data_IF_963980653100
#
_entry.id   IF_963980653100
#
_cell.length_a   1.000
_cell.length_b   1.000
_cell.length_c   1.000
_cell.angle_alpha   90.00
_cell.angle_beta   90.00
_cell.angle_gamma   90.00
#
_symmetry.space_group_name_H-M   'P 1'
#
loop_
_entity.id
_entity.type
_entity.pdbx_description
1 polymer ?
#
# COMPACT_ATOMS: atom_id res chain seq x y z
N UNK A 1 0.52 8.68 10.40
CA UNK A 1 0.23 7.29 11.22
C UNK A 1 -0.51 6.27 10.31
N UNK A 2 -0.35 5.02 10.54
CA UNK A 2 -0.69 3.55 9.86
C UNK A 2 -1.76 2.98 10.39
N UNK A 3 -2.42 2.58 9.47
CA UNK A 3 -4.03 1.76 9.89
C UNK A 3 -3.75 0.32 9.13
N UNK A 4 -3.86 -0.39 9.71
CA UNK A 4 -3.73 -1.71 9.63
C UNK A 4 -5.27 -2.36 9.38
N UNK A 5 -5.38 -2.98 8.57
CA UNK A 5 -6.52 -3.09 7.41
C UNK A 5 -6.87 -4.22 7.61
N UNK A 6 -7.71 -5.36 8.33
CA UNK A 6 -7.88 -6.84 8.52
C UNK A 6 -10.01 -6.77 8.13
N UNK A 7 -9.61 -7.13 6.57
CA UNK A 7 -11.32 -7.08 5.97
C UNK A 7 -10.75 -6.88 4.65
N UNK A 8 -10.01 -6.83 3.52
CA UNK A 8 -10.18 -6.89 2.34
C UNK A 8 -11.61 -7.05 1.77
N UNK A 9 -12.52 -7.76 2.38
CA UNK A 9 -13.71 -8.59 1.24
C UNK A 9 -14.53 -7.50 1.37
N UNK A 10 -14.25 -6.35 2.73
CA UNK A 10 -15.06 -5.36 2.62
C UNK A 10 -15.11 -4.07 1.65
N UNK A 11 -13.60 -3.77 1.24
CA UNK A 11 -13.65 -2.98 0.86
C UNK A 11 -13.61 -2.53 -0.89
N UNK A 12 -14.10 -1.98 -1.61
CA UNK A 12 -14.42 -1.77 -2.56
C UNK A 12 -13.94 -0.40 -3.20
N UNK A 13 -13.23 -1.08 -4.55
CA UNK A 13 -12.96 0.45 -5.36
C UNK A 13 -13.87 1.31 -5.37
N UNK A 14 -14.94 1.79 -4.80
CA UNK A 14 -15.60 2.95 -4.72
C UNK A 14 -15.42 3.50 -3.21
N UNK A 15 -15.14 2.46 -2.16
CA UNK A 15 -14.74 2.95 -1.05
C UNK A 15 -13.24 3.63 -1.31
N UNK A 16 -12.78 2.95 -1.90
CA UNK A 16 -11.54 3.42 -2.68
C UNK A 16 -10.64 5.50 -3.29
N UNK A 17 -12.02 5.08 -3.89
CA UNK A 17 -12.10 6.65 -4.61
C UNK A 17 -12.67 7.38 -4.03
N UNK A 18 -13.77 6.93 -3.20
CA UNK A 18 -14.35 8.27 -2.03
C UNK A 18 -13.02 8.49 -1.00
N UNK A 19 -12.57 7.48 -0.79
CA UNK A 19 -11.26 8.26 0.36
C UNK A 19 -10.60 8.60 -0.32
N UNK A 20 -9.86 8.84 -1.47
CA UNK A 20 -9.13 9.39 -2.11
C UNK A 20 -9.97 10.71 -2.47
N UNK A 21 -11.04 10.74 -3.15
CA UNK A 21 -11.31 12.62 -3.04
C UNK A 21 -11.65 12.85 -2.28
N UNK A 22 -12.33 12.71 -1.24
CA UNK A 22 -12.37 13.14 0.49
C UNK A 22 -11.38 13.85 0.82
N UNK A 23 -10.23 13.62 0.41
CA UNK A 23 -9.06 13.89 1.19
C UNK A 23 -8.22 14.71 0.20
N UNK A 24 -8.96 15.12 -1.13
CA UNK A 24 -8.76 16.19 -1.95
C UNK A 24 -7.49 16.11 -2.96
N UNK A 25 -7.38 14.77 -3.34
CA UNK A 25 -6.52 13.95 -3.82
C UNK A 25 -6.78 13.61 -5.63
N UNK A 26 -6.13 13.76 -6.89
CA UNK A 26 -6.33 13.07 -7.74
C UNK A 26 -5.98 12.17 -7.56
N UNK A 27 -7.10 10.69 -8.21
CA UNK A 27 -7.21 9.60 -8.68
C UNK A 27 -6.10 8.96 -9.07
N UNK A 28 -5.70 7.70 -9.09
CA UNK A 28 -5.07 7.02 -9.75
C UNK A 28 -5.59 6.33 -11.03
N UNK A 29 -4.52 5.90 -12.05
CA UNK A 29 -5.54 5.36 -13.05
C UNK A 29 -6.07 3.93 -12.23
N UNK A 30 -7.68 3.67 -13.57
CA UNK A 30 -8.37 2.52 -12.91
C UNK A 30 -7.72 1.71 -12.21
N UNK A 31 -6.63 1.05 -12.67
CA UNK A 31 -6.20 -0.80 -12.17
C UNK A 31 -5.13 -0.30 -11.05
N UNK A 32 -4.38 0.81 -10.83
CA UNK A 32 -4.24 0.89 -9.58
C UNK A 32 -5.02 0.94 -8.59
N UNK A 33 -5.99 2.02 -8.61
CA UNK A 33 -7.03 2.04 -7.94
C UNK A 33 -7.68 0.71 -6.95
N UNK A 34 -8.05 -0.05 -8.51
CA UNK A 34 -8.54 -1.35 -8.30
C UNK A 34 -7.66 -2.42 -7.15
N UNK A 35 -6.49 -2.50 -7.47
CA UNK A 35 -5.20 -2.87 -6.38
C UNK A 35 -5.54 -1.81 -5.16
N UNK A 36 -6.37 -0.74 -4.86
CA UNK A 36 -5.89 -0.49 -3.81
C UNK A 36 -7.24 -1.16 -2.89
N UNK A 37 -8.24 -1.69 -3.59
CA UNK A 37 -9.21 -2.42 -2.38
C UNK A 37 -8.27 -3.82 -1.76
N UNK A 38 -7.01 -3.79 -2.07
CA UNK A 38 -6.40 -5.37 -1.78
C UNK A 38 -5.83 -4.62 -0.82
N UNK A 39 -5.58 -3.16 -0.09
CA UNK A 39 -4.41 -2.86 0.87
C UNK A 39 -4.78 -3.50 2.15
N UNK A 40 -3.50 -3.91 3.01
CA UNK A 40 -3.32 -4.44 4.08
C UNK A 40 -2.76 -3.32 5.49
N UNK A 41 -2.40 -1.82 4.61
CA UNK A 41 -2.71 -0.81 5.52
C UNK A 41 -2.71 0.27 4.37
N UNK A 42 -3.78 1.36 5.49
CA UNK A 42 -3.09 2.79 5.53
C UNK A 42 -1.95 3.78 6.22
N UNK A 43 -1.63 4.53 5.52
CA UNK A 43 -0.57 5.37 5.98
C UNK A 43 -1.17 7.13 5.32
N UNK A 44 -1.07 7.68 6.23
CA UNK A 44 -1.35 9.06 6.86
C UNK A 44 -0.53 10.39 6.99
N UNK A 45 -0.07 11.04 6.30
CA UNK A 45 1.35 12.27 6.90
C UNK A 45 0.25 13.21 6.75
N UNK A 46 0.77 14.10 7.96
CA UNK A 46 0.11 15.13 8.47
C UNK A 46 1.41 16.04 8.63
N UNK A 47 1.49 17.12 8.68
CA UNK A 47 2.35 18.30 9.11
C UNK A 47 2.00 19.28 10.06
N UNK A 48 2.67 20.11 10.57
CA UNK A 48 2.05 21.05 11.53
C UNK A 48 1.43 22.63 11.24
N UNK A 49 1.51 22.68 10.00
CA UNK A 49 1.18 23.99 9.00
C UNK A 49 0.22 24.30 8.85
N UNK A 50 -0.81 22.48 8.00
CA UNK A 50 -2.09 22.38 7.74
C UNK A 50 -2.78 21.78 8.17
N UNK A 51 -3.89 21.56 8.71
CA UNK A 51 -5.23 20.99 8.60
C UNK A 51 -5.27 19.67 7.71
N UNK A 52 -4.98 19.57 6.54
CA UNK A 52 -5.30 18.84 5.81
C UNK A 52 -3.76 17.80 5.91
N UNK A 53 -4.62 16.27 5.49
CA UNK A 53 -3.55 15.15 4.91
C UNK A 53 -2.58 15.77 3.62
N UNK A 54 -1.23 15.44 4.49
CA UNK A 54 -0.03 15.92 3.44
C UNK A 54 -0.03 15.14 2.33
N UNK A 55 -0.18 13.96 2.71
CA UNK A 55 0.36 12.28 1.44
C UNK A 55 -0.54 11.42 2.38
N UNK A 56 -1.13 10.74 1.65
CA UNK A 56 -2.02 9.25 1.71
C UNK A 56 -1.68 8.27 0.52
N UNK A 57 -1.35 7.00 1.19
CA UNK A 57 -0.96 5.48 0.53
C UNK A 57 -2.14 4.59 0.96
N UNK A 58 -2.13 4.05 0.26
CA UNK A 58 -2.21 2.67 0.44
C UNK A 58 -1.26 1.39 0.04
N UNK A 59 -0.60 0.82 1.16
CA UNK A 59 -0.04 -0.44 0.74
C UNK A 59 -0.50 -1.88 1.00
N UNK A 60 -0.40 -2.34 -0.34
CA UNK A 60 -0.88 -3.71 -0.78
C UNK A 60 0.35 -4.43 -1.08
N UNK A 61 -0.50 -5.78 -0.43
CA UNK A 61 1.16 -7.03 -0.58
C UNK A 61 1.03 -7.51 -1.48
N UNK A 62 1.67 -8.14 -2.01
CA UNK A 62 2.33 -9.05 -3.38
C UNK A 62 2.79 -10.43 -2.85
N UNK A 63 2.49 -11.39 -2.50
CA UNK A 63 2.77 -12.72 -2.88
C UNK A 63 3.51 -13.37 -3.38
N UNK A 64 3.75 -12.89 -4.71
CA UNK A 64 4.12 -12.92 -5.56
C UNK A 64 4.52 -12.20 -6.57
N UNK A 65 5.51 -11.88 -7.53
CA UNK A 65 6.10 -10.66 -8.56
C UNK A 65 5.72 -10.40 -9.48
N UNK A 66 4.42 -11.74 -9.87
CA UNK A 66 3.15 -11.52 -10.94
C UNK A 66 2.25 -10.72 -10.39
N UNK A 67 1.94 -10.23 -9.06
CA UNK A 67 0.69 -9.43 -8.98
C UNK A 67 1.30 -7.78 -8.54
N UNK A 68 2.72 -7.83 -9.00
CA UNK A 68 2.95 -6.39 -9.38
C UNK A 68 2.58 -5.59 -10.65
N UNK A 69 1.84 -4.38 -10.91
CA UNK A 69 2.08 -4.19 -11.97
C UNK A 69 2.66 -3.21 -12.47
N UNK A 70 3.88 -4.14 -13.01
CA UNK A 70 5.00 -4.05 -13.28
C UNK A 70 5.23 -2.58 -14.58
N UNK A 71 4.29 -2.48 -15.70
CA UNK A 71 3.58 -1.28 -16.52
C UNK A 71 3.56 -0.02 -16.23
N UNK A 72 2.52 0.59 -14.65
CA UNK A 72 2.74 1.36 -14.45
C UNK A 72 3.77 2.26 -14.01
N UNK A 73 4.76 2.07 -13.67
CA UNK A 73 6.33 2.48 -13.62
C UNK A 73 7.62 1.48 -13.97
N UNK A 74 8.29 2.16 -14.61
CA UNK A 74 9.54 0.80 -15.50
C UNK A 74 10.55 0.49 -14.29
N UNK A 75 10.70 1.59 -13.09
CA UNK A 75 11.10 1.71 -12.07
C UNK A 75 10.57 -0.02 -11.10
N UNK A 76 9.25 -0.44 -11.25
CA UNK A 76 8.59 -1.18 -10.31
C UNK A 76 9.62 -3.01 -11.01
N UNK A 77 9.82 -2.84 -12.24
CA UNK A 77 10.13 -4.27 -12.90
C UNK A 77 12.16 -4.87 -12.45
N UNK A 78 12.46 -3.47 -12.27
CA UNK A 78 13.82 -3.17 -11.99
C UNK A 78 13.78 -3.17 -10.83
N UNK A 79 13.46 -2.96 -9.92
CA UNK A 79 13.75 -3.04 -8.15
C UNK A 79 13.19 -4.71 -8.27
N UNK A 80 12.53 -5.43 -8.77
CA UNK A 80 11.68 -6.67 -8.35
C UNK A 80 12.88 -7.57 -9.21
N UNK A 81 13.14 -7.54 -10.36
CA UNK A 81 13.79 -8.39 -10.72
C UNK A 81 15.52 -8.12 -10.35
N UNK A 82 16.33 -6.70 -9.69
CA UNK A 82 17.42 -6.67 -9.09
C UNK A 82 17.67 -6.76 -7.99
N UNK A 83 17.00 -6.45 -7.32
CA UNK A 83 16.55 -6.89 -5.52
C UNK A 83 17.18 -7.48 -4.64
N UNK A 84 18.10 -8.05 -4.18
CA UNK A 84 18.75 -8.96 -3.27
C UNK A 84 17.41 -9.39 -2.45
N UNK A 85 17.94 -10.47 -2.18
CA UNK A 85 16.95 -11.41 -1.33
C UNK A 85 17.67 -12.67 -0.13
N UNK A 86 17.27 -12.59 0.98
CA UNK A 86 17.88 -13.46 2.06
C UNK A 86 17.14 -14.52 2.32
N UNK A 87 16.02 -14.71 1.71
CA UNK A 87 14.82 -15.62 2.12
C UNK A 87 14.64 -16.00 0.56
N UNK A 88 13.88 -17.20 0.35
CA UNK A 88 13.91 -18.31 -0.96
C UNK A 88 12.09 -17.75 -1.22
N UNK A 89 11.36 -16.68 -0.33
CA UNK A 89 10.54 -16.72 -0.88
C UNK A 89 9.94 -14.69 -0.89
N UNK A 90 9.55 -14.61 -2.18
CA UNK A 90 9.70 -13.42 -3.28
C UNK A 90 8.94 -12.19 -3.41
N UNK A 91 8.34 -11.79 -1.92
CA UNK A 91 7.01 -11.08 -1.11
C UNK A 91 7.78 -9.83 -1.28
N UNK A 92 6.70 -8.84 -1.98
CA UNK A 92 6.77 -7.55 -1.64
C UNK A 92 5.60 -6.77 -1.31
N UNK A 93 5.90 -5.66 -0.34
CA UNK A 93 4.68 -4.59 -0.73
C UNK A 93 4.80 -3.58 -1.56
N UNK A 94 3.71 -3.32 -2.53
CA UNK A 94 4.11 -1.85 -3.47
C UNK A 94 2.80 -1.34 -2.85
N UNK A 95 2.86 0.35 -3.05
CA UNK A 95 1.76 1.12 -2.45
C UNK A 95 1.66 1.82 -3.86
N UNK A 96 0.11 2.69 -3.75
CA UNK A 96 -0.30 3.48 -4.22
C UNK A 96 -0.51 4.66 -3.37
N UNK A 97 0.51 5.99 -3.67
CA UNK A 97 0.83 7.51 -2.59
C UNK A 97 0.48 8.60 -3.43
N UNK A 98 -0.21 9.31 -2.41
CA UNK A 98 -1.06 10.33 -3.42
C UNK A 98 -0.53 11.50 -2.58
N UNK A 99 -0.39 12.74 -2.95
CA UNK A 99 -0.01 14.07 -2.43
C UNK A 99 -0.64 15.06 -3.35
N UNK A 100 -0.80 16.50 -2.90
CA UNK A 100 -1.38 17.53 -3.72
C UNK A 100 -1.08 17.93 -4.74
N UNK A 101 0.55 17.35 -5.18
CA UNK A 101 1.16 17.59 -6.81
C UNK A 101 1.23 16.26 -7.51
N UNK A 102 0.61 15.15 -7.28
CA UNK A 102 0.12 13.99 -7.87
C UNK A 102 0.13 12.98 -6.75
N UNK A 103 1.09 11.55 -7.73
CA UNK A 103 0.79 10.37 -7.33
C UNK A 103 2.63 9.98 -7.44
N UNK A 104 2.76 8.68 -6.86
CA UNK A 104 3.36 8.14 -7.30
C UNK A 104 3.35 6.54 -6.44
N UNK A 105 4.71 5.93 -6.84
CA UNK A 105 4.13 4.54 -6.11
C UNK A 105 5.71 4.26 -5.76
N UNK A 106 5.48 3.29 -4.43
CA UNK A 106 6.51 2.53 -4.11
C UNK A 106 6.52 1.38 -4.09
N UNK A 107 7.87 0.44 -3.77
CA UNK A 107 7.92 -0.87 -3.71
C UNK A 107 8.95 -1.08 -2.64
N UNK A 108 8.70 -2.43 -1.72
CA UNK A 108 9.52 -2.68 -0.46
C UNK A 108 9.19 -3.84 -0.69
N UNK A 109 10.83 -4.51 -0.39
CA UNK A 109 11.04 -5.97 -0.78
C UNK A 109 11.07 -6.80 0.78
N UNK A 110 10.30 -7.95 0.77
CA UNK A 110 10.41 -8.68 1.97
C UNK A 110 12.10 -9.56 2.00
N UNK A 111 13.10 -8.58 2.74
CA UNK A 111 14.43 -8.97 2.51
C UNK A 111 14.58 -10.46 2.88
N UNK A 112 13.92 -10.94 4.39
CA UNK A 112 14.88 -12.10 5.25
C UNK A 112 13.15 -12.85 5.37
N UNK A 113 12.11 -11.98 4.73
CA UNK A 113 10.73 -13.21 4.49
C UNK A 113 9.95 -12.34 6.32
N UNK A 114 10.22 -11.72 6.81
CA UNK A 114 9.81 -11.40 7.94
C UNK A 114 8.44 -9.85 7.94
N UNK A 115 8.98 -9.10 7.14
CA UNK A 115 7.88 -8.28 7.34
C UNK A 115 6.84 -8.20 7.13
N UNK A 116 6.45 -9.40 5.90
CA UNK A 116 4.76 -9.62 5.48
C UNK A 116 4.47 -10.19 6.42
N UNK A 117 5.21 -11.13 7.20
CA UNK A 117 4.91 -11.98 8.17
C UNK A 117 4.38 -10.76 9.76
N UNK A 118 4.86 -9.83 9.64
CA UNK A 118 5.01 -9.29 11.11
C UNK A 118 3.39 -8.12 10.85
N UNK A 119 3.61 -7.56 9.36
CA UNK A 119 2.58 -6.78 8.84
C UNK A 119 0.93 -7.53 9.47
N UNK A 120 0.87 -8.78 8.84
CA UNK A 120 0.00 -9.41 9.12
C UNK A 120 -0.53 -9.93 10.83
N UNK A 121 0.78 -9.83 11.58
CA UNK A 121 0.94 -10.32 13.13
C UNK A 121 0.01 -8.62 13.67
N UNK A 122 0.26 -7.61 13.19
CA UNK A 122 0.16 -5.98 14.10
C UNK A 122 -1.13 -5.92 13.68
N UNK A 123 -1.49 -6.88 11.90
CA UNK A 123 -2.99 -6.62 12.07
C UNK A 123 -3.96 -7.04 12.76
N UNK A 124 -3.16 -8.56 12.96
CA UNK A 124 -4.41 -9.55 14.03
C UNK A 124 -4.29 -9.08 15.40
N UNK A 125 -3.08 -8.50 15.82
CA UNK A 125 -2.69 -7.74 17.69
C UNK A 125 -3.92 -6.44 17.76
N UNK A 126 -3.88 -5.76 16.67
CA UNK A 126 -4.80 -5.06 17.05
C UNK A 126 -6.00 -5.13 17.27
N UNK A 127 -6.72 -6.25 16.51
CA UNK A 127 -8.36 -6.29 16.30
C UNK A 127 -8.44 -7.32 18.01
N UNK A 128 -7.67 -8.28 18.43
CA UNK A 128 -7.94 -8.91 19.79
C UNK A 128 -7.89 -7.92 20.88
N UNK A 129 -7.43 -6.76 20.74
CA UNK A 129 -7.03 -5.50 22.03
C UNK A 129 -8.71 -4.72 21.93
N UNK A 130 -9.70 -4.84 21.20
CA UNK A 130 -10.96 -4.30 21.12
C UNK A 130 -12.13 -5.59 21.39
N UNK A 131 -11.84 -6.71 21.78
CA UNK A 131 -12.69 -7.89 21.80
C UNK A 131 -12.92 -8.07 23.33
#
# INVERSE_FOLDING_TARGET
>A
IYFMLKQPPKVTYGNCVALVEDLGFKLAVKEAMEGCAKAVHLNYTFNWDSEKVERFCFGIEADDPSEIPFHLHPLMKKFVDETPLQSDSRKFLWGVAFNHKGLYYKIENDYNGAMIEFLGMGCKAGLDTYK
#
